data_IF_545287098132
#
_entry.id   IF_545287098132
#
_cell.length_a   1.000
_cell.length_b   1.000
_cell.length_c   1.000
_cell.angle_alpha   90.00
_cell.angle_beta   90.00
_cell.angle_gamma   90.00
#
_symmetry.space_group_name_H-M   'P 1'
#
loop_
_entity.id
_entity.type
_entity.pdbx_description
1 polymer ?
#
# COMPACT_ATOMS: atom_id res chain seq x y z
N UNK A 1 11.23 -1.92 -0.46
CA UNK A 1 10.59 -1.23 -1.49
C UNK A 1 10.26 -0.51 -2.03
N UNK A 2 10.98 1.04 -1.60
CA UNK A 2 11.60 2.34 -2.36
C UNK A 2 12.39 2.34 -3.67
N UNK A 3 13.68 0.98 -3.77
CA UNK A 3 14.41 1.14 -4.80
C UNK A 3 13.95 -0.16 -5.46
N UNK A 4 12.28 -0.58 -5.24
CA UNK A 4 12.04 -1.62 -6.35
C UNK A 4 11.13 -1.41 -6.82
N UNK A 5 10.16 0.37 -6.04
CA UNK A 5 9.38 0.70 -7.19
C UNK A 5 9.86 1.42 -8.20
N UNK A 6 11.08 2.05 -8.48
CA UNK A 6 11.94 2.27 -9.41
C UNK A 6 12.29 1.33 -10.68
N UNK A 7 13.13 0.73 -10.02
CA UNK A 7 13.22 -0.59 -10.90
C UNK A 7 11.86 -1.33 -11.54
N UNK A 8 10.86 -1.38 -11.31
CA UNK A 8 9.67 -1.62 -11.51
C UNK A 8 8.76 -0.85 -12.49
N UNK A 9 9.27 0.24 -12.17
CA UNK A 9 9.01 1.69 -12.45
C UNK A 9 7.47 1.88 -12.52
N UNK A 10 6.78 1.78 -10.84
CA UNK A 10 5.83 2.03 -10.66
C UNK A 10 5.74 1.50 -9.17
N UNK A 11 4.60 1.68 -8.40
CA UNK A 11 4.12 0.87 -7.25
C UNK A 11 2.89 0.40 -6.83
N UNK A 12 3.16 -0.56 -6.20
CA UNK A 12 1.44 -1.87 -5.58
C UNK A 12 -0.26 -0.99 -6.34
N UNK A 13 0.18 0.14 -6.57
CA UNK A 13 -1.65 1.20 -6.82
C UNK A 13 -1.04 1.07 -8.34
N UNK A 14 0.17 1.87 -8.73
CA UNK A 14 0.49 2.12 -10.25
C UNK A 14 0.24 1.09 -11.01
N UNK A 15 0.63 -0.38 -10.04
CA UNK A 15 0.87 -1.33 -11.01
C UNK A 15 -0.41 -2.00 -11.66
N UNK A 16 -1.18 -2.55 -10.75
CA UNK A 16 -2.69 -2.33 -11.26
C UNK A 16 -3.72 -1.23 -12.07
N UNK A 17 -3.25 0.02 -12.00
CA UNK A 17 -4.20 0.43 -12.99
C UNK A 17 -2.82 0.70 -14.27
N UNK A 18 -1.80 0.13 -14.42
CA UNK A 18 -1.04 -0.11 -15.50
C UNK A 18 -1.68 -1.19 -16.23
N UNK A 19 -1.88 -2.73 -15.51
CA UNK A 19 -2.51 -3.74 -16.06
C UNK A 19 -3.98 -3.26 -16.55
N UNK A 20 -4.85 -2.41 -15.75
CA UNK A 20 -5.71 -1.63 -16.56
C UNK A 20 -5.95 -1.54 -18.02
N UNK A 21 -4.64 -0.84 -18.50
CA UNK A 21 -4.10 0.39 -19.57
C UNK A 21 -3.44 -0.48 -20.51
N UNK A 22 -3.55 -1.31 -19.94
CA UNK A 22 -2.81 -2.89 -21.43
C UNK A 22 -1.10 -2.79 -20.80
N UNK A 23 -0.68 -3.08 -19.71
CA UNK A 23 0.42 -2.97 -20.05
C UNK A 23 0.71 -4.45 -19.30
N UNK A 24 1.25 -5.17 -19.90
CA UNK A 24 1.26 -6.87 -19.75
C UNK A 24 2.97 -6.93 -18.86
N UNK A 25 3.47 -6.02 -19.01
CA UNK A 25 4.64 -5.79 -17.92
C UNK A 25 4.59 -5.93 -16.24
N UNK A 26 2.88 -4.65 -16.31
CA UNK A 26 2.23 -4.85 -15.28
C UNK A 26 1.99 -6.13 -14.52
N UNK A 27 1.89 -6.95 -15.26
CA UNK A 27 1.03 -8.46 -14.90
C UNK A 27 2.08 -9.66 -14.30
N UNK A 28 3.44 -9.46 -14.85
CA UNK A 28 4.61 -10.31 -14.55
C UNK A 28 4.73 -9.92 -13.04
N UNK A 29 4.65 -8.19 -13.15
CA UNK A 29 5.67 -7.37 -11.52
C UNK A 29 4.23 -8.10 -10.92
N UNK A 30 3.21 -7.67 -11.17
CA UNK A 30 2.24 -7.98 -9.89
C UNK A 30 2.27 -9.94 -9.50
N UNK A 31 2.69 -11.06 -10.59
CA UNK A 31 2.63 -11.99 -9.73
C UNK A 31 3.82 -12.41 -9.39
N UNK A 32 4.98 -11.81 -9.45
CA UNK A 32 6.14 -11.86 -8.41
C UNK A 32 5.89 -10.92 -7.31
N UNK A 33 5.22 -9.91 -7.44
CA UNK A 33 5.09 -8.73 -6.12
C UNK A 33 4.80 -9.70 -5.34
N UNK A 34 3.04 -10.78 -5.61
CA UNK A 34 2.41 -11.08 -5.11
C UNK A 34 3.07 -12.64 -4.46
N UNK A 35 3.40 -13.08 -5.09
CA UNK A 35 4.30 -14.28 -5.06
C UNK A 35 5.49 -14.11 -3.73
N UNK A 36 6.22 -12.66 -3.77
CA UNK A 36 7.24 -12.70 -2.64
C UNK A 36 6.80 -12.00 -1.83
N UNK A 37 5.82 -11.27 -1.51
CA UNK A 37 4.58 -10.95 -1.09
C UNK A 37 4.64 -12.32 0.45
N UNK A 38 3.68 -12.94 -0.47
CA UNK A 38 3.22 -14.25 0.27
C UNK A 38 4.35 -15.17 0.96
N UNK A 39 5.08 -15.48 0.14
CA UNK A 39 6.45 -16.07 0.61
C UNK A 39 7.13 -15.23 1.55
N UNK A 40 6.90 -13.82 1.90
CA UNK A 40 7.70 -13.11 3.20
C UNK A 40 6.71 -13.32 4.30
N UNK A 41 5.24 -13.41 3.56
CA UNK A 41 4.36 -13.48 4.94
C UNK A 41 4.63 -14.66 5.77
N UNK A 42 4.02 -15.83 4.48
CA UNK A 42 3.69 -16.94 5.38
C UNK A 42 4.92 -18.28 4.48
N UNK A 43 6.34 -17.95 4.15
CA UNK A 43 7.07 -18.83 3.18
C UNK A 43 8.15 -18.61 3.68
N UNK A 44 9.56 -19.08 3.18
CA UNK A 44 10.82 -19.09 3.76
C UNK A 44 11.40 -17.72 4.02
N UNK A 45 10.57 -16.78 3.22
CA UNK A 45 11.04 -14.96 3.76
C UNK A 45 10.54 -14.87 4.42
N UNK A 46 9.34 -15.34 4.80
CA UNK A 46 9.16 -14.87 6.54
C UNK A 46 10.17 -15.45 7.63
N UNK A 47 10.58 -16.61 7.77
CA UNK A 47 11.35 -17.17 8.16
C UNK A 47 12.53 -16.20 8.52
N UNK A 48 13.19 -16.06 7.46
CA UNK A 48 14.22 -15.12 7.26
C UNK A 48 14.03 -13.73 8.46
N UNK A 49 12.78 -12.96 7.61
CA UNK A 49 12.34 -11.89 7.88
C UNK A 49 11.86 -12.05 9.66
N UNK A 50 11.36 -13.07 10.26
CA UNK A 50 11.09 -13.07 11.92
C UNK A 50 12.62 -13.44 12.65
N UNK A 51 13.43 -13.73 12.36
CA UNK A 51 15.04 -14.25 12.51
C UNK A 51 15.52 -13.12 12.64
N UNK A 52 15.43 -12.31 12.08
CA UNK A 52 16.39 -10.96 11.26
C UNK A 52 15.84 -9.60 11.93
N UNK A 53 14.56 -9.05 10.71
CA UNK A 53 14.52 -8.23 10.84
C UNK A 53 13.28 -7.71 12.04
N UNK A 54 12.52 -8.58 12.43
CA UNK A 54 11.20 -8.60 13.36
C UNK A 54 11.87 -8.60 15.00
N UNK A 55 13.19 -9.17 15.00
CA UNK A 55 14.01 -8.76 16.10
C UNK A 55 13.81 -7.69 16.41
N UNK A 56 14.53 -6.79 15.76
CA UNK A 56 14.68 -5.10 15.64
C UNK A 56 13.11 -4.73 15.72
N UNK A 57 12.69 -4.53 17.31
CA UNK A 57 11.20 -4.41 17.80
C UNK A 57 11.71 -3.34 18.90
N UNK A 58 10.87 -2.34 18.72
CA UNK A 58 10.83 -1.39 20.19
C UNK A 58 9.40 -1.54 20.29
N UNK A 59 9.07 -2.52 21.80
CA UNK A 59 7.83 -3.10 22.31
C UNK A 59 7.52 -1.56 23.35
N UNK A 60 6.56 -0.79 22.53
CA UNK A 60 5.60 0.48 23.35
C UNK A 60 4.73 -0.30 23.98
N UNK A 61 4.56 0.24 25.17
CA UNK A 61 3.16 0.28 26.34
C UNK A 61 2.03 0.40 26.06
N UNK A 62 1.77 1.42 24.53
CA UNK A 62 0.77 2.15 24.46
C UNK A 62 0.51 1.85 23.03
N UNK A 63 -0.89 1.87 22.33
CA UNK A 63 -1.39 1.64 21.13
C UNK A 63 -0.14 2.55 20.27
N UNK A 64 0.06 1.95 18.83
CA UNK A 64 1.34 2.52 18.04
C UNK A 64 0.95 3.88 17.46
N UNK A 65 0.30 5.02 17.98
CA UNK A 65 -0.42 5.99 17.34
C UNK A 65 -0.31 7.17 18.24
N UNK A 66 0.33 8.33 17.04
CA UNK A 66 0.61 9.16 17.86
C UNK A 66 -0.03 10.29 18.82
N UNK A 67 -1.24 10.06 18.77
CA UNK A 67 -1.99 10.45 19.87
C UNK A 67 -2.10 9.85 21.56
N UNK A 68 -1.36 8.13 21.26
CA UNK A 68 -1.64 7.73 22.32
C UNK A 68 -0.01 7.62 22.84
N UNK A 69 0.61 7.72 21.48
CA UNK A 69 2.15 8.39 22.71
C UNK A 69 2.65 9.65 23.41
N UNK A 70 1.68 10.25 22.27
CA UNK A 70 2.47 12.09 23.25
C UNK A 70 1.59 12.04 24.31
N UNK A 71 0.03 11.99 24.53
CA UNK A 71 -0.59 11.60 25.74
C UNK A 71 -0.53 11.43 26.98
N UNK A 72 0.78 10.68 27.42
CA UNK A 72 1.37 10.55 28.46
C UNK A 72 2.11 11.58 28.72
N UNK A 73 2.66 12.12 27.31
CA UNK A 73 3.93 13.43 28.02
C UNK A 73 3.45 14.94 28.00
N UNK A 74 2.01 14.96 27.04
CA UNK A 74 1.82 15.79 27.13
C UNK A 74 0.38 16.06 28.04
N UNK A 75 0.23 15.20 29.03
CA UNK A 75 -0.79 15.41 30.18
C UNK A 75 -2.03 15.53 29.62
N UNK A 76 -2.75 15.62 28.08
CA UNK A 76 -4.22 15.51 27.83
C UNK A 76 -4.42 14.46 27.28
N UNK A 77 -5.78 14.79 27.39
CA UNK A 77 -6.94 13.18 26.93
C UNK A 77 -6.51 13.13 25.78
N UNK A 78 -6.20 11.81 25.21
CA UNK A 78 -6.16 10.78 24.30
C UNK A 78 -7.04 11.46 22.95
N UNK A 79 -8.46 11.57 23.29
CA UNK A 79 -9.26 11.93 22.08
C UNK A 79 -9.42 13.24 21.85
N UNK A 80 -8.83 14.39 22.37
CA UNK A 80 -8.68 15.65 22.55
C UNK A 80 -7.63 15.93 22.04
N UNK A 81 -6.21 15.01 22.05
CA UNK A 81 -5.03 14.99 21.35
C UNK A 81 -5.31 14.40 19.67
N UNK A 82 -6.46 13.10 19.50
CA UNK A 82 -6.40 12.91 18.46
C UNK A 82 -7.27 14.14 17.13
N UNK A 83 -8.15 14.98 17.69
CA UNK A 83 -8.37 15.72 17.07
C UNK A 83 -7.44 17.00 16.64
N UNK A 84 -6.32 17.21 18.22
CA UNK A 84 -5.59 18.57 17.43
C UNK A 84 -4.55 18.05 16.34
N UNK A 85 -3.99 16.69 16.41
CA UNK A 85 -3.36 15.92 15.74
C UNK A 85 -3.67 15.86 14.25
N UNK A 86 -4.46 15.53 13.92
CA UNK A 86 -5.37 15.35 12.85
C UNK A 86 -5.61 16.37 11.95
N UNK A 87 -6.21 17.37 12.57
CA UNK A 87 -6.38 19.09 12.15
C UNK A 87 -5.46 19.51 12.01
N UNK A 88 -4.40 19.03 12.61
CA UNK A 88 -3.02 20.20 12.58
C UNK A 88 -1.99 19.81 11.56
N UNK A 89 -1.96 18.47 11.77
CA UNK A 89 -1.41 17.50 10.68
C UNK A 89 -1.73 17.50 9.21
N UNK A 90 -3.26 16.86 8.78
CA UNK A 90 -4.18 17.17 8.05
C UNK A 90 -4.59 18.24 7.57
N UNK A 91 -4.74 19.43 8.29
CA UNK A 91 -4.67 20.60 7.97
C UNK A 91 -4.12 20.87 7.07
N UNK A 92 -2.19 21.21 8.01
CA UNK A 92 -1.37 21.73 7.24
C UNK A 92 -0.75 20.92 6.14
N UNK A 93 -1.09 19.52 5.73
CA UNK A 93 -0.84 19.04 4.37
C UNK A 93 -1.76 19.46 3.64
N UNK A 94 -3.37 19.72 3.18
CA UNK A 94 -4.10 20.69 2.54
C UNK A 94 -4.04 21.91 2.45
N UNK A 95 -3.13 22.74 3.42
CA UNK A 95 -2.87 24.16 3.30
C UNK A 95 -1.97 23.71 2.60
N UNK A 96 -1.17 23.35 2.36
CA UNK A 96 0.38 23.18 1.83
C UNK A 96 0.19 22.59 0.52
N UNK A 97 -0.77 21.76 -0.21
CA UNK A 97 -1.14 21.41 -1.68
C UNK A 97 -1.90 22.78 -2.11
N UNK A 98 -2.42 23.61 -1.12
CA UNK A 98 -3.48 24.26 -1.44
C UNK A 98 -2.59 25.93 -1.79
N UNK A 99 -1.28 26.13 -0.94
CA UNK A 99 -0.49 27.17 -1.44
C UNK A 99 -0.23 27.66 -2.60
N UNK A 100 -0.50 26.10 -3.34
CA UNK A 100 0.47 26.62 -5.09
C UNK A 100 -1.10 26.48 -5.65
N UNK A 101 -0.95 27.69 -6.54
CA UNK A 101 -2.52 27.79 -7.54
C UNK A 101 -2.07 27.05 -8.55
N UNK A 102 -1.23 26.35 -8.91
CA UNK A 102 -0.91 25.57 -9.79
C UNK A 102 -1.49 23.74 -9.31
N UNK A 103 -2.30 23.81 -8.32
CA UNK A 103 -3.14 22.43 -7.71
C UNK A 103 -4.78 22.73 -7.79
N UNK A 104 -5.01 24.07 -7.68
CA UNK A 104 -6.35 24.82 -8.43
C UNK A 104 -7.11 24.42 -9.64
N UNK A 105 -6.90 23.02 -10.04
CA UNK A 105 -7.31 22.34 -11.02
C UNK A 105 -8.59 21.26 -10.42
N UNK A 106 -9.92 21.38 -11.43
CA UNK A 106 -10.78 19.86 -10.93
C UNK A 106 -10.21 18.97 -10.91
N UNK A 107 -9.15 18.14 -11.85
CA UNK A 107 -8.26 17.12 -11.62
C UNK A 107 -8.01 16.66 -10.55
N UNK A 108 -7.06 17.50 -9.45
CA UNK A 108 -6.30 17.56 -9.07
C UNK A 108 -7.04 17.48 -7.45
N UNK A 109 -7.98 18.32 -7.17
CA UNK A 109 -9.00 18.08 -6.57
C UNK A 109 -10.02 17.24 -6.39
N UNK A 110 -10.77 16.73 -7.40
CA UNK A 110 -11.59 15.73 -7.41
C UNK A 110 -10.45 14.28 -6.99
N UNK A 111 -9.02 14.19 -7.72
CA UNK A 111 -8.10 13.00 -7.25
C UNK A 111 -8.02 12.98 -5.65
N UNK A 112 -7.55 14.29 -5.13
CA UNK A 112 -7.09 14.57 -3.92
C UNK A 112 -8.25 14.38 -2.60
N UNK A 113 -9.84 14.88 -3.18
CA UNK A 113 -11.39 14.50 -2.52
C UNK A 113 -11.55 12.88 -2.65
N UNK A 114 -11.37 12.71 -3.68
CA UNK A 114 -12.38 11.27 -4.17
C UNK A 114 -11.04 10.25 -3.77
N UNK A 115 -9.73 10.33 -3.68
CA UNK A 115 -9.05 9.31 -3.15
C UNK A 115 -9.32 9.33 -1.49
N UNK A 116 -9.03 10.81 -1.06
CA UNK A 116 -9.72 10.27 0.44
C UNK A 116 -10.74 9.91 0.93
N UNK A 117 -11.97 10.48 0.11
CA UNK A 117 -13.28 9.93 0.82
C UNK A 117 -13.12 8.60 0.34
N UNK A 118 -12.64 7.36 -0.64
CA UNK A 118 -12.27 5.93 -0.95
C UNK A 118 -11.49 5.59 0.51
N UNK A 119 -10.89 6.22 0.92
CA UNK A 119 -10.25 5.67 2.18
C UNK A 119 -10.61 5.51 3.22
N UNK A 120 -11.52 6.79 3.61
CA UNK A 120 -12.29 7.07 4.85
C UNK A 120 -13.28 5.95 4.87
N UNK A 121 -13.96 5.56 3.48
CA UNK A 121 -15.09 5.04 2.89
C UNK A 121 -15.16 3.64 3.64
N UNK A 122 -13.46 3.57 3.36
CA UNK A 122 -12.90 1.42 3.60
C UNK A 122 -12.79 1.75 5.06
N UNK A 123 -12.31 2.22 5.69
CA UNK A 123 -12.21 2.27 6.79
C UNK A 123 -13.15 2.68 7.64
N UNK A 124 -14.92 3.04 7.17
CA UNK A 124 -16.03 3.12 7.89
C UNK A 124 -16.58 1.83 7.91
N UNK A 125 -16.66 1.22 5.97
CA UNK A 125 -17.10 0.09 5.84
C UNK A 125 -16.10 -1.39 7.00
N UNK A 126 -15.10 -1.37 7.12
CA UNK A 126 -14.41 -2.41 7.53
C UNK A 126 -14.17 -2.68 8.75
N UNK A 127 -14.17 -0.78 9.84
CA UNK A 127 -14.82 -0.87 10.93
C UNK A 127 -16.13 -0.59 11.98
N UNK A 128 -16.74 -0.18 10.89
CA UNK A 128 -18.52 -0.32 11.03
C UNK A 128 -18.94 -1.54 10.49
N UNK A 129 -19.08 -1.36 9.36
CA UNK A 129 -20.64 -1.86 8.96
C UNK A 129 -19.93 -3.44 8.90
N UNK A 130 -18.30 -3.88 8.56
CA UNK A 130 -18.20 -5.26 8.81
C UNK A 130 -17.78 -5.80 10.13
N UNK A 131 -18.29 -4.89 10.84
CA UNK A 131 -17.43 -5.07 12.46
C UNK A 131 -18.78 -5.80 13.15
N UNK A 132 -18.34 -7.26 13.33
CA UNK A 132 -19.46 -8.49 14.19
C UNK A 132 -18.60 -8.10 16.17
N UNK A 133 -19.74 -7.19 16.93
CA UNK A 133 -19.01 -6.99 18.03
C UNK A 133 -18.58 -9.16 18.94
N UNK A 134 -19.31 -9.69 18.04
CA UNK A 134 -19.54 -11.04 18.76
C UNK A 134 -19.83 -12.00 17.58
N UNK A 135 -18.99 -12.81 17.03
CA UNK A 135 -19.30 -13.99 15.88
C UNK A 135 -19.79 -15.27 16.78
N UNK A 136 -20.90 -15.38 15.98
CA UNK A 136 -22.11 -16.53 16.88
C UNK A 136 -21.18 -18.10 16.83
N UNK A 137 -19.93 -18.58 16.21
CA UNK A 137 -19.34 -19.45 16.13
C UNK A 137 -17.70 -19.64 17.29
N UNK A 138 -17.79 -18.02 16.96
CA UNK A 138 -16.65 -18.21 17.74
C UNK A 138 -16.32 -17.28 19.02
N UNK A 139 -17.64 -16.32 19.14
CA UNK A 139 -17.78 -15.69 20.54
C UNK A 139 -16.73 -14.46 20.84
N UNK A 140 -15.61 -14.45 19.24
CA UNK A 140 -14.73 -13.52 19.42
C UNK A 140 -15.22 -11.93 18.75
N UNK A 141 -14.68 -11.13 19.03
CA UNK A 141 -14.43 -9.88 17.99
C UNK A 141 -14.34 -10.05 16.34
N UNK A 142 -15.13 -9.83 15.58
CA UNK A 142 -14.88 -10.37 13.94
C UNK A 142 -14.79 -9.23 12.99
N UNK A 143 -13.71 -9.19 12.50
CA UNK A 143 -13.83 -8.17 11.18
C UNK A 143 -14.18 -8.67 10.04
N UNK A 144 -15.25 -9.15 9.09
CA UNK A 144 -15.81 -9.87 8.78
C UNK A 144 -15.17 -9.44 7.12
N UNK A 145 -14.90 -9.79 6.06
CA UNK A 145 -14.51 -9.69 4.98
C UNK A 145 -12.95 -9.13 5.00
N UNK A 146 -12.33 -8.79 5.94
CA UNK A 146 -11.10 -8.48 6.15
C UNK A 146 -10.05 -9.84 6.27
N UNK A 147 -8.65 -10.01 5.79
CA UNK A 147 -8.02 -11.03 5.70
C UNK A 147 -6.78 -10.85 6.86
N UNK A 148 -6.78 -9.84 7.72
CA UNK A 148 -5.99 -9.62 8.84
C UNK A 148 -6.83 -9.86 10.30
N UNK A 149 -8.18 -10.16 9.91
CA UNK A 149 -9.19 -10.08 11.11
C UNK A 149 -8.78 -8.16 11.99
N UNK A 150 -8.69 -7.52 11.26
CA UNK A 150 -8.63 -6.43 12.04
C UNK A 150 -8.99 -5.03 11.71
N UNK A 151 -9.71 -3.58 11.90
CA UNK A 151 -9.81 -2.89 10.51
C UNK A 151 -8.80 -2.77 9.24
N UNK A 152 -9.29 -2.44 8.14
CA UNK A 152 -8.03 -2.17 7.02
C UNK A 152 -8.67 -1.74 6.08
N UNK A 153 -7.53 -0.65 5.71
CA UNK A 153 -8.14 0.07 4.47
C UNK A 153 -7.36 0.09 3.51
N UNK A 154 -7.11 0.94 2.48
CA UNK A 154 -6.31 0.79 1.10
C UNK A 154 -4.86 0.21 1.25
N UNK A 155 -4.58 -0.87 1.05
CA UNK A 155 -3.03 -1.26 0.76
C UNK A 155 -3.01 -2.15 -0.61
N UNK A 156 -1.78 -2.25 -0.55
CA UNK A 156 -1.51 -3.07 -2.21
C UNK A 156 -0.24 -3.70 -2.30
N UNK A 157 0.04 -4.58 -1.14
CA UNK A 157 1.41 -5.00 -1.11
C UNK A 157 0.47 -7.06 -0.82
N UNK A 158 -0.20 -6.39 0.86
CA UNK A 158 -0.93 -8.03 1.16
C UNK A 158 -2.05 -8.26 0.13
N UNK A 159 -2.45 -7.44 0.00
CA UNK A 159 -3.79 -7.89 -1.33
C UNK A 159 -3.22 -8.70 -2.74
N UNK A 160 -2.09 -8.36 -2.87
CA UNK A 160 -1.45 -8.82 -4.10
C UNK A 160 -1.79 -10.39 -3.82
N UNK A 161 -1.17 -10.75 -2.77
CA UNK A 161 -0.66 -12.44 -2.20
C UNK A 161 -2.04 -12.80 -2.32
N UNK A 162 -3.10 -12.20 -1.72
CA UNK A 162 -4.54 -12.61 -1.12
C UNK A 162 -4.99 -13.18 -2.56
N UNK A 163 -5.14 -12.36 -3.45
CA UNK A 163 -5.57 -12.37 -5.04
C UNK A 163 -5.00 -13.44 -5.50
N UNK A 164 -3.86 -14.02 -5.55
CA UNK A 164 -3.43 -15.13 -6.39
C UNK A 164 -3.42 -16.10 -5.43
N UNK A 165 -3.37 -15.94 -3.96
CA UNK A 165 -3.94 -17.37 -2.96
C UNK A 165 -5.61 -17.41 -3.26
N UNK A 166 -6.24 -16.65 -3.14
CA UNK A 166 -7.72 -16.74 -3.40
C UNK A 166 -8.04 -17.36 -5.11
N UNK A 167 -7.00 -16.67 -6.15
CA UNK A 167 -7.26 -17.08 -7.47
C UNK A 167 -7.12 -19.00 -7.51
N UNK A 168 -5.99 -19.42 -7.07
CA UNK A 168 -5.11 -20.72 -6.72
C UNK A 168 -6.07 -21.66 -6.07
N UNK A 169 -6.77 -20.80 -5.09
CA UNK A 169 -7.26 -21.89 -3.80
C UNK A 169 -8.85 -21.57 -4.13
N UNK A 170 -9.77 -21.05 -5.11
CA UNK A 170 -11.05 -20.58 -5.28
C UNK A 170 -12.30 -21.93 -4.89
N UNK A 171 -11.90 -23.09 -5.12
CA UNK A 171 -12.40 -24.17 -4.69
C UNK A 171 -12.27 -24.53 -3.69
N UNK A 172 -12.06 -23.87 -2.41
CA UNK A 172 -12.01 -24.00 -1.18
C UNK A 172 -13.25 -22.97 -0.58
N UNK A 173 -13.89 -23.67 0.25
CA UNK A 173 -14.89 -22.66 0.67
C UNK A 173 -14.67 -21.54 1.44
N UNK A 174 -13.21 -22.04 2.56
CA UNK A 174 -12.89 -21.07 3.32
C UNK A 174 -12.62 -19.97 2.57
N UNK A 175 -11.46 -20.11 1.89
CA UNK A 175 -11.37 -18.36 0.30
C UNK A 175 -12.14 -17.70 0.59
N UNK A 176 -12.76 -17.19 0.96
CA UNK A 176 -13.75 -16.13 1.22
C UNK A 176 -13.15 -14.95 0.68
N UNK A 177 -13.82 -14.02 -0.37
CA UNK A 177 -13.39 -13.09 -0.88
C UNK A 177 -13.45 -11.39 -0.16
N UNK A 178 -12.25 -11.12 -0.22
CA UNK A 178 -12.05 -9.96 0.73
C UNK A 178 -11.62 -8.58 0.38
N UNK A 179 -11.93 -7.08 1.45
CA UNK A 179 -11.76 -6.38 0.93
C UNK A 179 -10.71 -5.77 0.20
N UNK A 180 -10.01 -6.52 0.45
CA UNK A 180 -8.32 -6.20 -0.58
C UNK A 180 -8.69 -6.55 -1.74
N UNK A 181 -8.97 -8.24 -1.48
CA UNK A 181 -8.91 -8.52 -3.17
C UNK A 181 -10.07 -7.78 -4.49
N UNK A 182 -11.16 -7.34 -3.23
CA UNK A 182 -11.78 -6.74 -4.25
C UNK A 182 -11.43 -5.30 -4.56
N UNK A 183 -10.78 -4.53 -3.86
CA UNK A 183 -9.70 -3.55 -4.13
C UNK A 183 -9.07 -3.57 -5.37
N UNK A 184 -7.79 -5.10 -5.34
CA UNK A 184 -7.39 -5.13 -6.33
C UNK A 184 -7.86 -5.38 -7.20
N UNK A 185 -9.45 -6.26 -8.11
CA UNK A 185 -9.61 -6.41 -9.07
C UNK A 185 -10.31 -4.98 -9.73
N UNK A 186 -11.30 -4.05 -8.26
CA UNK A 186 -11.80 -3.21 -8.57
C UNK A 186 -10.54 -1.99 -9.28
N UNK A 187 -9.76 -1.84 -9.04
CA UNK A 187 -8.70 -0.76 -9.39
C UNK A 187 -8.26 -1.39 -10.79
N UNK A 188 -7.92 -2.71 -10.89
CA UNK A 188 -7.63 -3.12 -12.43
C UNK A 188 -9.13 -2.98 -13.51
N UNK A 189 -9.98 -3.07 -12.96
CA UNK A 189 -12.01 -3.00 -14.07
C UNK A 189 -11.87 -1.11 -13.80
N UNK A 190 -11.83 -0.53 -13.08
CA UNK A 190 -12.08 0.79 -12.81
C UNK A 190 -10.54 1.75 -13.79
N UNK A 191 -9.66 1.18 -13.71
CA UNK A 191 -8.33 1.90 -14.64
C UNK A 191 -8.19 0.96 -16.13
N UNK A 192 -8.80 0.10 -16.80
CA UNK A 192 -8.99 -0.17 -17.43
C UNK A 192 -10.54 0.27 -18.83
N UNK A 193 -11.58 0.39 -17.80
CA UNK A 193 -13.14 1.26 -17.94
C UNK A 193 -12.58 2.75 -18.31
N UNK A 194 -12.04 3.69 -17.63
CA UNK A 194 -11.00 4.71 -17.92
C UNK A 194 -10.23 4.88 -19.10
N UNK A 195 -9.33 3.67 -19.21
CA UNK A 195 -7.97 3.56 -20.33
C UNK A 195 -9.13 3.49 -21.78
N UNK A 196 -9.97 2.88 -21.91
CA UNK A 196 -10.91 2.74 -23.07
C UNK A 196 -11.59 3.38 -23.32
N UNK A 197 -12.11 4.51 -22.47
CA UNK A 197 -13.28 5.07 -22.42
C UNK A 197 -12.56 6.41 -23.14
N UNK A 198 -10.74 6.67 -22.41
CA UNK A 198 -10.65 7.81 -22.99
C UNK A 198 -9.66 7.63 -24.31
N UNK A 199 -9.48 6.22 -25.00
CA UNK A 199 -9.07 5.72 -26.15
C UNK A 199 -7.53 5.84 -25.90
N UNK A 200 -6.62 5.11 -24.31
CA UNK A 200 -5.85 5.60 -24.04
C UNK A 200 -5.50 3.96 -24.12
N UNK A 201 -6.13 2.95 -24.04
CA UNK A 201 -5.40 1.66 -23.96
C UNK A 201 -4.71 1.50 -25.19
N UNK A 202 -3.49 0.44 -24.52
CA UNK A 202 -1.79 0.39 -25.64
C UNK A 202 -1.44 -0.79 -24.78
N UNK A 203 -1.54 -1.95 -25.49
CA UNK A 203 -1.01 -3.10 -25.16
C UNK A 203 0.68 -3.04 -25.61
N UNK A 204 1.77 -3.13 -23.82
CA UNK A 204 2.52 -2.72 -23.84
C UNK A 204 3.68 -4.25 -23.51
N UNK A 205 4.36 -4.49 -23.76
CA UNK A 205 5.21 -5.71 -23.77
C UNK A 205 6.66 -5.60 -23.25
N UNK A 206 7.21 -6.26 -22.71
CA UNK A 206 8.97 -5.97 -22.22
C UNK A 206 9.38 -5.65 -23.53
N UNK A 207 10.96 -4.63 -23.36
CA UNK A 207 11.52 -3.77 -24.65
C UNK A 207 12.69 -5.37 -24.80
N UNK A 208 13.19 -6.01 -23.75
CA UNK A 208 14.44 -6.95 -23.68
C UNK A 208 14.87 -7.56 -22.35
N UNK A 209 16.03 -8.54 -22.30
CA UNK A 209 15.99 -9.15 -21.33
C UNK A 209 16.36 -8.55 -19.63
N UNK A 210 16.83 -6.95 -20.29
CA UNK A 210 17.83 -6.07 -18.83
C UNK A 210 16.06 -5.60 -18.30
N UNK A 211 15.18 -5.14 -19.35
CA UNK A 211 14.23 -4.51 -18.80
C UNK A 211 12.76 -5.86 -17.85
N UNK A 212 13.06 -6.70 -18.85
CA UNK A 212 12.53 -7.73 -17.50
C UNK A 212 12.96 -7.96 -16.53
N UNK A 213 14.22 -8.28 -16.55
CA UNK A 213 15.30 -8.06 -15.15
C UNK A 213 15.08 -7.66 -14.24
N UNK A 214 15.04 -5.85 -14.52
CA UNK A 214 14.67 -4.98 -13.72
C UNK A 214 13.66 -5.06 -13.08
N UNK A 215 12.75 -5.28 -14.00
CA UNK A 215 10.74 -5.54 -13.35
C UNK A 215 11.21 -6.42 -12.47
N UNK A 216 11.32 -7.76 -12.86
CA UNK A 216 11.60 -8.67 -11.51
C UNK A 216 12.47 -9.11 -10.22
N UNK A 217 13.31 -8.24 -10.28
CA UNK A 217 13.74 -7.53 -8.83
C UNK A 217 13.43 -6.39 -8.73
N UNK A 218 12.39 -5.43 -9.16
CA UNK A 218 12.10 -4.52 -8.51
C UNK A 218 11.02 -5.09 -7.98
N UNK A 219 10.21 -6.08 -8.36
CA UNK A 219 9.12 -6.64 -7.95
C UNK A 219 8.90 -7.19 -6.84
N UNK A 220 9.78 -8.37 -6.55
CA UNK A 220 10.58 -9.13 -5.38
C UNK A 220 11.27 -8.09 -4.56
N UNK A 221 11.73 -7.04 -4.60
CA UNK A 221 12.21 -6.00 -3.44
C UNK A 221 11.21 -5.33 -2.88
N UNK A 222 9.55 -4.93 -4.07
CA UNK A 222 8.61 -4.12 -3.24
C UNK A 222 8.00 -5.54 -2.94
N UNK A 223 7.79 -6.64 -2.84
CA UNK A 223 6.81 -7.92 -2.02
C UNK A 223 7.71 -7.72 -0.81
N UNK A 224 8.91 -8.06 -0.80
CA UNK A 224 9.50 -8.34 0.16
C UNK A 224 9.60 -7.40 1.48
N UNK A 225 9.99 -5.98 0.72
CA UNK A 225 10.05 -4.49 1.48
C UNK A 225 8.23 -4.02 2.00
N UNK A 226 7.79 -4.37 1.03
CA UNK A 226 6.17 -3.66 1.42
C UNK A 226 5.49 -5.06 2.86
N UNK A 227 5.87 -6.49 2.40
CA UNK A 227 5.24 -6.91 4.09
C UNK A 227 5.95 -6.23 5.29
N UNK A 228 7.69 -6.25 5.09
CA UNK A 228 8.75 -5.94 6.10
C UNK A 228 8.05 -4.71 6.60
N UNK A 229 7.73 -3.45 5.72
CA UNK A 229 7.21 -2.33 6.12
C UNK A 229 5.59 -2.36 6.51
N UNK A 230 4.97 -3.27 6.77
CA UNK A 230 3.31 -3.68 6.92
C UNK A 230 3.08 -2.84 5.48
N UNK A 231 3.41 -2.25 4.62
CA UNK A 231 2.17 -1.42 3.55
C UNK A 231 3.36 -1.32 2.09
N UNK A 232 2.95 -0.48 1.36
CA UNK A 232 3.02 0.02 0.38
C UNK A 232 3.18 1.73 0.57
N UNK A 233 3.41 2.36 -0.55
CA UNK A 233 3.20 4.03 -0.03
C UNK A 233 1.84 4.53 -0.10
N UNK A 234 0.73 3.75 -0.71
CA UNK A 234 -0.69 3.72 -0.47
C UNK A 234 -1.07 3.64 0.92
N UNK A 235 -0.27 2.24 1.85
CA UNK A 235 -1.20 1.52 2.94
C UNK A 235 -0.04 2.24 4.01
N UNK A 236 0.87 2.88 3.70
CA UNK A 236 1.42 3.43 4.80
C UNK A 236 1.14 5.06 4.77
N UNK A 237 1.56 5.73 3.33
CA UNK A 237 1.68 6.85 3.21
C UNK A 237 0.19 7.73 3.10
N UNK A 238 -1.26 6.97 2.75
CA UNK A 238 -2.73 7.47 2.67
C UNK A 238 -2.86 7.12 3.99
N UNK A 239 -3.63 5.46 4.27
CA UNK A 239 -4.01 4.73 4.94
C UNK A 239 -3.34 5.07 6.72
N UNK A 240 -2.01 4.67 6.73
CA UNK A 240 -1.25 4.73 7.75
C UNK A 240 -1.08 6.07 8.40
N UNK A 241 -1.09 7.60 7.62
CA UNK A 241 -1.23 8.60 8.03
C UNK A 241 -2.32 8.94 8.29
N UNK A 242 -3.56 8.15 7.70
CA UNK A 242 -4.81 8.66 8.23
C UNK A 242 -5.11 8.72 9.95
N UNK A 243 -4.43 7.24 10.11
CA UNK A 243 -4.60 7.09 11.46
C UNK A 243 -3.62 7.48 12.70
N UNK A 244 -2.65 8.64 11.71
CA UNK A 244 -1.49 9.14 12.43
C UNK A 244 -0.63 7.75 13.47
N UNK A 245 -0.55 6.74 12.34
CA UNK A 245 0.30 5.54 13.15
C UNK A 245 1.95 5.98 12.75
N UNK A 246 2.73 5.53 13.65
CA UNK A 246 3.86 5.59 14.01
C UNK A 246 4.54 4.71 12.62
N UNK A 247 4.24 3.77 12.74
CA UNK A 247 5.31 2.97 11.76
C UNK A 247 5.16 4.39 10.40
N UNK A 248 3.92 4.61 9.90
CA UNK A 248 3.46 5.17 8.68
C UNK A 248 4.77 6.47 8.48
N UNK A 249 4.94 7.28 9.72
CA UNK A 249 6.07 8.22 9.42
C UNK A 249 7.46 7.84 9.96
N UNK A 250 7.68 6.54 9.61
CA UNK A 250 8.73 6.06 10.00
C UNK A 250 9.06 5.14 8.19
N UNK A 251 8.09 4.50 7.80
CA UNK A 251 8.06 3.50 6.49
C UNK A 251 8.04 4.43 4.97
N UNK A 252 7.52 5.35 5.16
CA UNK A 252 7.60 6.63 4.06
C UNK A 252 8.73 7.21 4.09
N UNK A 253 9.20 7.96 4.84
CA UNK A 253 11.35 8.33 4.11
C UNK A 253 11.98 7.77 4.14
N UNK A 254 11.42 6.38 4.38
CA UNK A 254 12.39 5.22 3.97
C UNK A 254 11.91 4.59 2.60
N UNK A 255 10.79 4.72 1.63
CA UNK A 255 10.03 4.80 1.08
C UNK A 255 11.26 5.71 -0.36
N UNK A 256 10.81 7.31 0.07
CA UNK A 256 11.60 8.45 -0.37
C UNK A 256 12.89 8.11 -0.74
N UNK A 257 13.66 7.51 0.27
CA UNK A 257 15.41 7.37 0.63
C UNK A 257 15.57 5.85 -0.26
N UNK A 258 14.69 4.99 -0.64
CA UNK A 258 14.89 3.82 -1.09
C UNK A 258 14.88 4.12 -2.98
N UNK A 259 13.88 4.95 -3.17
CA UNK A 259 13.02 5.73 -4.17
C UNK A 259 14.38 6.57 -5.08
N UNK A 260 14.77 7.62 -4.09
CA UNK A 260 16.31 8.10 -4.68
C UNK A 260 17.25 7.74 -4.61
N UNK A 261 17.77 6.29 -3.79
CA UNK A 261 18.57 5.46 -4.22
C UNK A 261 18.32 4.96 -5.28
N UNK A 262 17.27 4.19 -5.74
CA UNK A 262 17.28 3.45 -6.40
C UNK A 262 17.44 4.24 -8.20
N UNK A 263 16.49 5.64 -8.18
CA UNK A 263 17.22 6.66 -9.18
C UNK A 263 18.14 7.20 -9.57
N UNK A 264 19.06 7.06 -8.15
CA UNK A 264 20.86 7.61 -8.91
C UNK A 264 21.02 5.95 -8.98
N UNK A 265 21.25 5.17 -8.55
CA UNK A 265 21.53 3.80 -9.51
C UNK A 265 20.92 3.62 -10.56
N UNK A 266 19.91 3.97 -11.32
CA UNK A 266 19.87 3.70 -12.83
C UNK A 266 20.25 5.29 -13.69
N UNK A 267 20.61 6.11 -13.18
CA UNK A 267 21.17 7.20 -13.53
C UNK A 267 22.69 6.93 -14.11
N UNK A 268 23.12 6.58 -12.75
CA UNK A 268 24.90 5.95 -12.91
C UNK A 268 24.77 5.09 -13.73
N UNK A 269 23.70 4.13 -13.94
CA UNK A 269 24.51 2.86 -14.64
C UNK A 269 23.63 3.28 -16.19
N UNK A 270 23.36 4.23 -16.57
CA UNK A 270 22.89 4.11 -17.68
C UNK A 270 23.59 6.11 -18.13
N UNK A 271 24.46 6.80 -17.65
CA UNK A 271 25.00 7.64 -17.71
C UNK A 271 25.94 6.83 -19.13
N UNK A 272 26.49 7.80 -19.69
CA UNK A 272 27.72 7.89 -20.87
C UNK A 272 28.86 7.19 -19.77
N UNK A 273 29.59 6.30 -19.93
CA UNK A 273 31.19 5.83 -19.82
C UNK A 273 31.82 7.48 -20.23
N UNK A 274 32.54 7.42 -18.70
CA UNK A 274 33.68 8.98 -19.49
C UNK A 274 34.54 8.22 -20.36
N UNK A 275 34.49 8.78 -21.60
CA UNK A 275 35.55 8.04 -22.89
C UNK A 275 36.60 8.97 -21.96
#
# INVERSE_FOLDING_TARGET
FGIGMVLASGCGSKTLVRIGSGNLKSIVVFIVLGLVAYMTMRGFLGVLRTNSIDQVALNLKTTQDLPSVLSASVGMGKEQLRWILSLGIGGAFIAYALLKKSFWNVENLLAGVGVGLAITAIWWVSGHFAHLEEDPNTLQEAFLVTNSGRMESLSFVAPYAYSLDWLMFTSDKSKVLTIGIVAVLGMIAGSAISAVISKRFRWEAFRGVEDTANHLVGAALMGFGGVAAMGCTVGQGLSGISTLALNAFIALPGFFLGGYLGLQYLQWRMSPKPC
#
